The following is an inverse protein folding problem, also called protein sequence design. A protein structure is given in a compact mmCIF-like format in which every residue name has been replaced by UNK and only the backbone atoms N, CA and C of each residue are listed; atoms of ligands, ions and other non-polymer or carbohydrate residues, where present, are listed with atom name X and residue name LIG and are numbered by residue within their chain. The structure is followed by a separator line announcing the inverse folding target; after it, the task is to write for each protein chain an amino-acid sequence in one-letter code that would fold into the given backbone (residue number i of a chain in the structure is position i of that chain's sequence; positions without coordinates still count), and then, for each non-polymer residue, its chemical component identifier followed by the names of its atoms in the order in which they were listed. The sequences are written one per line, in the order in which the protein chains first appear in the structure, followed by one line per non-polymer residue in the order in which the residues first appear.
data_IF_546457627333
#
_entry.id   IF_546457627333
#
_cell.length_a   1.000
_cell.length_b   1.000
_cell.length_c   1.000
_cell.angle_alpha   90.00
_cell.angle_beta   90.00
_cell.angle_gamma   90.00
#
_symmetry.space_group_name_H-M   'P 1'
#
loop_
_entity.id
_entity.type
_entity.pdbx_description
1 polymer ?
#
# COMPACT_ATOMS: atom_id res chain seq x y z
N UNK A 1 5.39 10.43 18.95
CA UNK A 1 6.60 11.58 18.81
C UNK A 1 7.30 11.94 20.81
N UNK A 2 8.14 11.38 21.25
CA UNK A 2 8.81 12.27 22.47
C UNK A 2 8.38 13.54 22.97
N UNK A 3 7.56 14.19 23.26
CA UNK A 3 7.46 15.73 23.68
C UNK A 3 8.64 16.12 24.37
N UNK A 4 9.15 17.11 23.79
CA UNK A 4 9.99 18.01 24.46
C UNK A 4 9.50 18.94 25.90
N UNK A 5 10.17 18.97 26.96
CA UNK A 5 10.28 19.53 28.29
C UNK A 5 10.35 20.95 27.71
N UNK A 6 11.04 21.35 26.84
CA UNK A 6 11.11 22.88 26.97
C UNK A 6 9.55 23.30 26.28
N UNK A 7 8.48 22.92 25.75
CA UNK A 7 7.26 23.64 25.79
C UNK A 7 6.30 23.72 27.21
N UNK A 8 6.33 22.54 28.08
CA UNK A 8 6.59 22.66 29.42
C UNK A 8 6.55 23.87 30.46
N UNK A 9 5.55 24.35 30.96
CA UNK A 9 6.00 25.43 32.38
C UNK A 9 5.04 24.78 33.57
N UNK A 10 5.11 25.23 34.52
CA UNK A 10 4.86 24.79 35.95
C UNK A 10 3.68 25.88 35.67
N UNK A 11 2.28 25.01 36.24
CA UNK A 11 0.81 26.20 36.53
C UNK A 11 0.20 25.71 35.30
N UNK A 12 0.94 25.48 34.02
CA UNK A 12 -0.25 25.20 32.55
C UNK A 12 -1.22 23.69 32.94
N UNK A 13 -2.08 23.78 32.30
CA UNK A 13 -3.17 22.62 32.64
C UNK A 13 -2.87 22.27 31.30
N UNK A 14 -3.38 21.12 31.42
CA UNK A 14 -2.94 20.12 30.16
C UNK A 14 -4.26 18.86 30.41
N UNK A 15 -4.60 18.41 29.16
CA UNK A 15 -5.44 17.20 28.62
C UNK A 15 -4.33 16.30 29.22
N UNK A 16 -4.77 15.23 30.07
CA UNK A 16 -4.26 13.48 30.75
C UNK A 16 -4.69 12.43 29.97
N UNK A 17 -4.12 11.77 29.71
CA UNK A 17 -4.31 10.14 29.75
C UNK A 17 -3.56 9.22 29.59
N UNK A 18 -4.08 8.50 30.00
CA UNK A 18 -3.03 7.10 30.89
C UNK A 18 -2.81 5.92 29.71
N UNK A 19 -3.73 5.88 29.51
CA UNK A 19 -3.79 4.82 28.11
C UNK A 19 -4.53 5.32 26.99
N UNK A 20 -4.01 4.84 25.76
CA UNK A 20 -4.95 5.58 24.71
C UNK A 20 -6.72 5.23 24.84
N UNK A 21 -7.31 4.32 25.72
CA UNK A 21 -8.50 3.84 26.03
C UNK A 21 -9.00 4.38 26.96
N UNK A 22 -8.34 5.27 27.67
CA UNK A 22 -8.53 6.15 28.66
C UNK A 22 -9.29 7.61 28.92
N UNK A 23 -10.39 7.88 29.63
CA UNK A 23 -11.07 9.07 29.92
C UNK A 23 -9.43 10.35 29.86
N UNK A 24 -10.06 11.08 28.90
CA UNK A 24 -9.37 12.33 29.18
C UNK A 24 -9.55 13.42 30.64
N UNK A 25 -8.68 13.38 31.08
CA UNK A 25 -8.39 14.23 32.69
C UNK A 25 -7.91 15.23 32.93
N UNK A 26 -8.54 16.86 32.94
CA UNK A 26 -7.68 17.96 33.61
C UNK A 26 -7.05 17.52 34.51
N UNK A 27 -5.32 18.04 34.21
CA UNK A 27 -4.48 18.34 35.06
C UNK A 27 -3.57 19.35 35.27
N UNK A 28 -2.65 19.86 35.84
CA UNK A 28 -2.24 21.10 36.46
C UNK A 28 -0.68 20.33 36.22
N UNK A 29 0.40 20.98 35.79
CA UNK A 29 2.19 20.60 35.87
C UNK A 29 2.68 20.92 37.38
N UNK A 30 2.85 20.71 38.37
CA UNK A 30 3.29 21.33 39.67
C UNK A 30 5.17 21.22 39.45
N UNK A 31 5.48 20.47 38.88
CA UNK A 31 6.82 20.38 38.74
C UNK A 31 7.57 19.84 37.54
N UNK A 32 8.48 19.91 37.03
CA UNK A 32 9.19 19.19 35.64
C UNK A 32 10.38 18.68 36.33
N UNK A 33 10.84 17.68 36.05
CA UNK A 33 11.86 16.85 36.65
C UNK A 33 13.11 16.96 35.59
N UNK A 34 14.17 17.49 36.55
CA UNK A 34 15.42 17.49 35.91
C UNK A 34 16.31 16.09 35.44
N UNK A 35 16.06 15.19 36.28
CA UNK A 35 16.90 13.47 35.92
C UNK A 35 16.02 12.89 34.63
N UNK A 36 17.17 12.12 34.17
CA UNK A 36 16.48 10.91 33.17
C UNK A 36 16.46 10.16 33.58
N UNK A 37 14.87 8.99 33.14
CA UNK A 37 14.14 9.72 31.97
C UNK A 37 13.37 10.72 32.59
N UNK A 38 12.64 11.39 31.48
CA UNK A 38 12.12 12.99 31.97
C UNK A 38 10.89 12.53 32.47
N UNK A 39 10.33 13.00 33.23
CA UNK A 39 9.19 13.05 34.03
C UNK A 39 8.67 14.44 34.44
N UNK A 40 7.23 14.49 34.50
CA UNK A 40 6.72 15.20 34.89
C UNK A 40 5.52 15.61 36.03
N UNK A 41 5.57 16.18 37.37
CA UNK A 41 4.54 15.70 38.45
C UNK A 41 3.48 16.56 37.99
N UNK A 42 2.44 16.25 37.73
CA UNK A 42 1.09 16.42 37.42
C UNK A 42 0.15 16.59 38.59
N UNK A 43 -1.01 17.41 39.03
CA UNK A 43 -1.92 17.28 39.88
C UNK A 43 -3.11 17.08 39.07
N UNK A 44 -4.14 16.34 39.70
CA UNK A 44 -5.53 15.74 38.91
C UNK A 44 -6.33 17.40 39.67
N UNK A 45 -7.05 17.89 38.74
CA UNK A 45 -7.73 19.23 39.17
C UNK A 45 -9.48 18.74 39.44
N UNK A 46 -9.80 17.39 38.58
CA UNK A 46 -11.41 16.81 39.26
C UNK A 46 -11.05 16.39 40.63
N UNK A 47 -12.25 16.61 41.37
CA UNK A 47 -12.51 16.90 42.90
C UNK A 47 -12.26 15.10 42.96
N UNK A 48 -13.10 14.02 41.95
CA UNK A 48 -12.81 12.67 42.28
C UNK A 48 -11.27 12.21 42.28
N UNK A 49 -10.65 13.20 42.21
CA UNK A 49 -9.27 12.10 42.61
C UNK A 49 -8.64 13.45 43.78
N UNK A 50 -9.63 14.29 44.17
CA UNK A 50 -9.04 14.41 45.82
C UNK A 50 -7.69 15.65 45.77
N UNK A 51 -7.21 15.73 44.58
CA UNK A 51 -5.85 16.34 44.61
C UNK A 51 -4.55 15.70 44.60
N UNK A 52 -4.84 14.53 43.85
CA UNK A 52 -3.63 13.64 44.07
C UNK A 52 -2.79 14.22 42.87
N UNK A 53 -1.28 13.99 43.41
CA UNK A 53 -0.23 14.25 42.52
C UNK A 53 0.98 13.01 41.98
N UNK A 54 0.82 12.84 40.96
CA UNK A 54 1.58 11.82 40.05
C UNK A 54 3.10 12.41 38.98
N UNK A 55 3.75 11.30 39.03
CA UNK A 55 4.99 11.56 38.12
C UNK A 55 4.64 11.05 36.98
N UNK A 56 4.63 11.52 36.00
CA UNK A 56 4.05 11.37 34.67
C UNK A 56 5.51 11.25 33.28
N UNK A 57 5.26 10.23 32.30
CA UNK A 57 6.14 10.62 31.49
C UNK A 57 5.31 11.82 30.52
N UNK A 58 5.94 12.69 30.21
CA UNK A 58 5.37 13.76 29.23
C UNK A 58 4.78 13.42 28.11
N UNK A 59 4.99 12.34 27.78
CA UNK A 59 3.97 12.16 26.40
C UNK A 59 2.13 11.67 27.30
N UNK A 60 2.09 11.46 27.99
CA UNK A 60 1.09 11.28 28.30
C UNK A 60 0.06 12.67 28.51
N UNK A 61 0.70 13.76 28.38
CA UNK A 61 0.17 14.70 28.29
C UNK A 61 -0.10 15.50 27.10
N UNK A 62 -0.99 15.16 26.79
CA UNK A 62 -1.55 15.66 24.56
C UNK A 62 -1.84 16.48 24.80
N UNK A 63 -3.19 17.87 25.19
CA UNK A 63 -2.60 18.84 24.51
C UNK A 63 -2.96 20.29 25.65
N UNK A 64 -2.76 21.67 25.75
CA UNK A 64 -3.18 22.17 26.50
C UNK A 64 -4.74 22.26 26.50
N UNK A 65 -5.38 22.42 28.11
CA UNK A 65 -6.51 21.76 28.43
C UNK A 65 -7.70 22.89 27.64
N UNK A 66 -6.88 24.32 27.27
CA UNK A 66 -7.85 25.09 26.76
C UNK A 66 -8.25 24.52 25.04
N UNK A 67 -6.94 23.47 24.55
CA UNK A 67 -7.77 22.96 23.18
C UNK A 67 -8.24 21.33 23.33
N UNK A 68 -8.41 21.40 24.52
CA UNK A 68 -9.29 19.87 24.87
C UNK A 68 -10.24 19.58 24.01
N UNK A 69 -10.91 20.37 23.75
CA UNK A 69 -12.43 20.23 23.06
C UNK A 69 -12.41 20.01 21.47
N UNK A 70 -11.12 21.06 20.55
CA UNK A 70 -10.77 20.95 19.39
C UNK A 70 -10.13 19.29 19.48
N UNK A 71 -9.23 19.06 20.04
CA UNK A 71 -8.32 17.80 20.28
C UNK A 71 -9.40 16.34 20.62
N UNK A 72 -10.46 16.66 21.18
CA UNK A 72 -11.38 15.78 21.56
C UNK A 72 -12.23 15.12 20.13
N UNK A 73 -13.04 17.04 19.46
CA UNK A 73 -13.32 16.75 18.52
C UNK A 73 -12.85 15.82 17.22
N UNK A 74 -11.39 16.13 16.94
CA UNK A 74 -10.61 15.57 15.93
C UNK A 74 -10.75 14.31 16.27
N UNK A 75 -10.45 13.81 17.20
CA UNK A 75 -10.71 11.85 18.04
C UNK A 75 -12.10 11.47 17.63
N UNK A 76 -12.61 11.97 17.77
CA UNK A 76 -14.09 11.82 17.83
C UNK A 76 -14.36 11.48 16.14
N UNK A 77 -13.72 12.14 15.54
CA UNK A 77 -14.20 12.09 13.66
C UNK A 77 -13.13 11.35 12.83
N UNK A 78 -12.03 11.13 13.76
CA UNK A 78 -11.31 10.04 13.16
C UNK A 78 -12.04 8.62 13.45
N UNK A 79 -12.35 8.57 15.04
CA UNK A 79 -13.13 7.23 15.46
C UNK A 79 -13.93 7.02 14.55
N UNK A 80 -14.97 8.22 14.27
CA UNK A 80 -16.07 8.03 13.26
C UNK A 80 -16.00 7.45 12.07
N UNK A 81 -14.57 7.76 10.81
CA UNK A 81 -13.91 7.09 9.96
C UNK A 81 -13.95 5.63 10.18
N UNK A 82 -13.07 5.16 11.19
CA UNK A 82 -12.75 3.61 11.47
C UNK A 82 -13.77 2.85 11.69
N UNK A 83 -14.74 3.85 12.35
CA UNK A 83 -16.36 2.91 12.66
C UNK A 83 -16.59 2.78 11.48
N UNK A 84 -16.92 3.94 10.48
CA UNK A 84 -18.02 3.29 9.44
C UNK A 84 -16.80 2.48 8.50
N UNK A 85 -15.75 2.28 8.79
CA UNK A 85 -14.85 1.51 7.82
C UNK A 85 -14.75 0.04 7.99
N UNK A 86 -15.80 -0.55 7.06
CA UNK A 86 -16.18 -2.24 7.71
C UNK A 86 -14.81 -3.08 6.52
N UNK A 87 -13.23 -3.01 6.69
CA UNK A 87 -12.61 -3.80 5.66
C UNK A 87 -12.31 -5.44 5.84
N UNK A 88 -12.80 -6.14 5.06
CA UNK A 88 -12.19 -7.70 5.10
C UNK A 88 -10.76 -7.73 4.94
N UNK A 89 -10.32 -8.52 6.15
CA UNK A 89 -8.42 -8.77 5.48
C UNK A 89 -8.23 -9.18 4.03
N UNK A 90 -8.64 -9.78 2.98
CA UNK A 90 -8.78 -9.67 1.76
C UNK A 90 -8.80 -8.81 1.31
N UNK A 91 -9.44 -7.60 1.33
CA UNK A 91 -9.65 -6.44 0.64
C UNK A 91 -8.96 -6.05 0.84
N UNK A 92 -8.65 -5.78 2.38
CA UNK A 92 -6.72 -5.29 2.95
C UNK A 92 -5.87 -5.17 2.01
N UNK A 93 -5.90 -6.75 1.80
CA UNK A 93 -4.18 -6.96 1.09
C UNK A 93 -4.51 -6.61 -0.70
N UNK A 94 -5.70 -6.78 -1.16
CA UNK A 94 -5.87 -6.26 -2.31
C UNK A 94 -5.67 -4.41 -2.81
N UNK A 95 -6.30 -3.93 -1.62
CA UNK A 95 -5.52 -2.23 -1.77
C UNK A 95 -4.69 -2.20 -1.37
N UNK A 96 -3.41 -3.54 -0.77
CA UNK A 96 -2.16 -2.91 -0.57
C UNK A 96 -1.72 -3.40 -1.88
N UNK A 97 -1.91 -4.26 -2.43
CA UNK A 97 -1.37 -5.22 -3.86
C UNK A 97 -1.57 -3.36 -4.86
N UNK A 98 -2.53 -3.14 -4.90
CA UNK A 98 -2.90 -1.96 -5.71
C UNK A 98 -2.08 -0.78 -5.60
N UNK A 99 -1.87 -0.49 -4.41
CA UNK A 99 -0.90 0.87 -4.29
C UNK A 99 0.31 0.78 -4.22
N UNK A 100 0.75 -1.28 -3.75
CA UNK A 100 2.10 -1.43 -3.92
C UNK A 100 2.61 -1.76 -5.03
N UNK A 101 1.77 -2.03 -6.41
CA UNK A 101 2.16 -2.29 -7.25
C UNK A 101 1.92 -1.14 -8.31
N UNK A 102 1.47 0.01 -7.96
CA UNK A 102 1.36 1.71 -9.22
C UNK A 102 2.60 2.11 -8.41
N UNK A 103 2.55 2.22 -7.12
CA UNK A 103 4.13 2.99 -6.48
C UNK A 103 5.45 2.86 -6.76
N UNK A 104 4.94 0.99 -7.08
CA UNK A 104 6.73 0.66 -7.52
C UNK A 104 6.79 0.97 -8.99
N UNK A 105 5.62 1.14 -9.69
CA UNK A 105 5.59 2.01 -11.48
C UNK A 105 5.71 3.17 -11.12
N UNK A 106 5.81 3.67 -10.40
CA UNK A 106 5.65 5.54 -9.94
C UNK A 106 4.41 6.19 -10.62
N UNK A 107 3.47 5.74 -10.25
CA UNK A 107 2.11 6.34 -10.86
C UNK A 107 1.87 7.89 -9.73
N UNK A 108 1.93 8.60 -9.98
CA UNK A 108 2.20 9.98 -9.29
C UNK A 108 0.93 10.17 -8.53
N UNK A 109 -0.40 10.07 -8.98
CA UNK A 109 -1.41 9.95 -8.41
C UNK A 109 -1.79 9.37 -6.87
N UNK A 110 -0.77 8.12 -6.99
CA UNK A 110 -0.40 7.20 -5.81
C UNK A 110 0.29 7.67 -4.75
N UNK A 111 1.28 8.63 -4.94
CA UNK A 111 2.05 9.31 -4.41
C UNK A 111 1.71 10.11 -3.85
N UNK A 112 0.26 10.93 -3.55
CA UNK A 112 -0.68 11.94 -3.16
C UNK A 112 -1.56 11.13 -1.89
N UNK A 113 -1.73 9.98 -1.88
CA UNK A 113 -2.48 8.89 -1.54
C UNK A 113 -1.85 8.90 0.00
N UNK A 114 -2.59 8.57 1.02
CA UNK A 114 -2.21 8.76 2.69
C UNK A 114 -2.76 7.05 3.39
N UNK A 115 -1.97 6.14 2.97
CA UNK A 115 -2.75 4.65 3.82
C UNK A 115 -2.36 4.63 5.44
N UNK A 116 -3.51 4.49 5.97
CA UNK A 116 -3.21 4.30 7.49
C UNK A 116 -2.96 3.32 8.28
N UNK A 117 -3.46 2.49 7.77
CA UNK A 117 -2.61 1.03 8.13
C UNK A 117 -3.24 0.37 8.60
N UNK A 118 -4.99 0.49 8.70
CA UNK A 118 -5.96 -0.37 9.27
C UNK A 118 -7.29 0.57 8.93
N UNK A 119 -8.41 -0.53 8.68
CA UNK A 119 -9.59 -0.40 8.59
C UNK A 119 -9.56 0.30 7.17
N UNK A 120 -9.04 0.52 6.36
CA UNK A 120 -9.38 1.10 5.17
C UNK A 120 -9.78 2.25 4.89
N UNK A 121 -8.86 3.31 6.01
CA UNK A 121 -8.98 4.83 6.07
C UNK A 121 -8.20 5.23 4.72
N UNK A 122 -8.25 6.13 3.88
CA UNK A 122 -7.38 6.88 3.31
C UNK A 122 -7.78 8.60 3.14
N UNK A 123 -6.13 8.83 3.38
CA UNK A 123 -5.94 10.13 3.26
C UNK A 123 -5.81 10.82 1.83
N UNK A 124 -6.28 11.83 1.20
CA UNK A 124 -6.50 12.21 0.06
C UNK A 124 -5.81 13.65 0.42
N UNK A 125 -4.22 14.23 -0.41
CA UNK A 125 -3.66 15.46 -0.06
C UNK A 125 -4.09 16.42 -1.12
N UNK A 126 -4.33 15.59 -2.27
CA UNK A 126 -5.46 17.15 -3.77
C UNK A 126 -6.20 16.61 -4.41
N UNK A 127 -7.53 16.95 -3.65
CA UNK A 127 -8.79 16.09 -4.17
C UNK A 127 -9.18 16.55 -5.75
N UNK A 128 -8.55 17.27 -5.79
CA UNK A 128 -8.62 18.46 -7.45
C UNK A 128 -7.58 17.26 -8.35
N UNK A 129 -6.39 16.77 -8.25
CA UNK A 129 -5.87 16.25 -9.14
C UNK A 129 -6.07 14.75 -9.02
N UNK A 130 -6.74 14.19 -8.00
CA UNK A 130 -7.27 12.47 -7.84
C UNK A 130 -8.50 12.81 -8.63
N UNK A 131 -9.10 13.90 -8.70
CA UNK A 131 -10.58 14.12 -9.47
C UNK A 131 -10.48 13.95 -10.44
N UNK A 132 -9.89 14.68 -11.57
CA UNK A 132 -9.11 14.85 -12.76
C UNK A 132 -7.82 13.89 -13.04
N UNK A 133 -7.67 13.09 -12.39
CA UNK A 133 -6.35 12.03 -12.64
C UNK A 133 -7.39 10.80 -12.37
N UNK A 134 -8.56 10.37 -11.94
CA UNK A 134 -9.52 9.38 -12.38
C UNK A 134 -10.45 9.47 -12.80
N UNK A 135 -11.08 10.64 -13.04
CA UNK A 135 -12.33 11.01 -13.73
C UNK A 135 -13.18 10.88 -13.25
N UNK A 136 -13.62 10.99 -11.57
CA UNK A 136 -14.41 10.71 -10.90
C UNK A 136 -15.45 12.40 -10.57
N UNK A 137 -16.27 11.87 -10.00
CA UNK A 137 -17.51 12.94 -9.98
C UNK A 137 -16.96 13.38 -8.32
N UNK A 138 -16.81 14.31 -7.84
CA UNK A 138 -17.07 15.38 -6.36
C UNK A 138 -17.63 14.24 -5.47
N UNK A 139 -19.15 14.34 -6.08
CA UNK A 139 -19.80 13.74 -5.19
C UNK A 139 -19.43 11.92 -4.89
N UNK A 140 -18.87 11.15 -5.14
CA UNK A 140 -18.17 10.20 -5.17
C UNK A 140 -17.41 10.18 -4.16
N UNK A 141 -16.91 11.03 -3.75
CA UNK A 141 -15.49 11.04 -2.92
C UNK A 141 -16.39 11.73 -1.32
N UNK A 142 -17.88 12.18 -1.56
CA UNK A 142 -18.69 12.75 -0.39
C UNK A 142 -18.90 11.66 0.42
N UNK A 143 -18.83 11.68 1.65
CA UNK A 143 -19.33 11.12 2.79
C UNK A 143 -19.96 11.68 4.06
N UNK A 144 -20.78 10.90 4.53
CA UNK A 144 -20.86 12.14 6.34
C UNK A 144 -20.20 11.90 7.63
N UNK A 145 -19.26 11.00 7.49
CA UNK A 145 -18.06 10.97 8.26
C UNK A 145 -16.59 11.17 7.68
N UNK A 146 -16.52 11.61 6.44
CA UNK A 146 -15.40 12.23 6.01
C UNK A 146 -15.40 13.68 6.52
N UNK A 147 -14.08 13.88 6.33
CA UNK A 147 -13.66 15.22 7.46
C UNK A 147 -12.00 15.66 7.18
N UNK A 148 -11.84 17.48 7.01
CA UNK A 148 -10.55 17.32 6.35
C UNK A 148 -9.97 17.50 7.51
N UNK A 149 -8.65 17.02 7.55
CA UNK A 149 -8.04 17.61 8.57
C UNK A 149 -7.12 18.47 9.06
N UNK A 150 -6.14 18.56 9.70
CA UNK A 150 -5.63 19.61 10.41
C UNK A 150 -4.34 20.43 8.97
N UNK A 151 -3.97 19.44 8.61
CA UNK A 151 -2.58 19.42 7.45
C UNK A 151 -3.63 20.10 6.00
N UNK A 152 -5.03 19.95 6.03
CA UNK A 152 -5.15 19.96 4.91
C UNK A 152 -5.95 18.45 3.95
N UNK A 153 -5.27 17.65 4.48
CA UNK A 153 -5.83 16.15 3.97
C UNK A 153 -7.36 15.66 4.50
N UNK A 154 -7.46 15.48 3.26
CA UNK A 154 -9.10 14.66 3.27
C UNK A 154 -9.18 13.22 3.83
N UNK A 155 -9.56 12.79 4.71
CA UNK A 155 -9.97 11.93 5.19
C UNK A 155 -11.34 10.46 5.04
N UNK A 156 -11.16 10.06 4.71
CA UNK A 156 -11.82 9.15 4.00
C UNK A 156 -12.43 7.69 4.51
N UNK A 157 -13.31 7.26 4.88
CA UNK A 157 -13.67 5.84 5.46
C UNK A 157 -13.51 4.81 3.76
N UNK A 158 -13.67 3.96 4.38
CA UNK A 158 -13.59 2.62 3.12
C UNK A 158 -14.22 2.43 2.16
N UNK A 159 -15.91 2.96 2.27
CA UNK A 159 -16.17 2.98 1.10
C UNK A 159 -16.18 3.67 0.10
N UNK A 160 -15.79 5.22 0.28
CA UNK A 160 -15.22 6.03 -0.81
C UNK A 160 -14.07 5.87 -1.16
N UNK A 161 -13.56 5.14 -0.10
CA UNK A 161 -11.95 4.52 -1.14
C UNK A 161 -11.79 3.39 -1.54
N UNK A 162 -12.55 2.42 -2.03
CA UNK A 162 -13.01 1.28 -2.45
C UNK A 162 -13.22 1.62 -3.36
N UNK A 163 -13.87 3.33 -3.77
CA UNK A 163 -14.27 3.62 -5.43
C UNK A 163 -13.38 3.99 -5.80
N UNK A 164 -12.46 4.97 -5.07
CA UNK A 164 -11.34 5.57 -5.41
C UNK A 164 -9.99 3.91 -5.87
N UNK A 165 -9.73 3.34 -5.03
CA UNK A 165 -8.77 1.79 -5.77
C UNK A 165 -9.52 0.88 -6.44
N UNK A 166 -11.31 1.00 -6.94
CA UNK A 166 -11.38 0.32 -7.71
C UNK A 166 -11.13 0.97 -9.18
N UNK A 167 -11.46 2.53 -9.48
CA UNK A 167 -10.75 3.46 -10.10
C UNK A 167 -9.52 3.60 -10.70
N UNK A 168 -8.57 3.46 -9.75
CA UNK A 168 -7.06 3.14 -10.00
C UNK A 168 -7.05 1.93 -10.52
N UNK A 169 -7.60 0.99 -10.18
CA UNK A 169 -7.29 -0.52 -10.92
C UNK A 169 -7.60 -0.68 -12.26
N UNK A 170 -8.90 -0.40 -12.39
CA UNK A 170 -9.83 -0.32 -13.93
C UNK A 170 -8.31 0.90 -14.69
N UNK A 171 -8.08 2.02 -13.93
CA UNK A 171 -7.30 3.19 -15.00
C UNK A 171 -6.27 2.33 -15.39
N UNK A 172 -5.54 1.85 -14.30
CA UNK A 172 -4.04 1.17 -14.84
C UNK A 172 -3.90 -0.39 -14.83
N UNK A 173 -4.81 -0.59 -15.48
CA UNK A 173 -5.32 -2.58 -15.27
C UNK A 173 -3.99 -3.08 -15.74
N UNK A 174 -3.19 -2.23 -17.16
CA UNK A 174 -2.65 -3.05 -17.82
C UNK A 174 -1.26 -3.19 -17.02
N UNK A 175 -1.23 -2.08 -16.03
CA UNK A 175 0.36 -2.09 -14.98
C UNK A 175 0.19 -2.77 -13.94
N UNK A 176 -0.96 -2.70 -13.44
CA UNK A 176 -1.22 -3.73 -12.57
C UNK A 176 -1.06 -5.53 -12.76
N UNK A 177 -1.95 -5.94 -14.06
CA UNK A 177 -2.09 -7.04 -14.50
C UNK A 177 -0.79 -7.89 -14.99
N UNK A 178 0.37 -6.79 -15.60
CA UNK A 178 1.94 -6.99 -15.52
C UNK A 178 2.50 -7.24 -14.43
N UNK A 179 2.24 -6.45 -13.28
CA UNK A 179 2.97 -6.75 -12.23
C UNK A 179 3.01 -7.94 -11.10
N UNK A 180 1.48 -8.45 -11.77
CA UNK A 180 0.90 -9.34 -10.80
C UNK A 180 1.40 -10.82 -11.30
N UNK A 181 1.75 -10.96 -12.95
CA UNK A 181 2.17 -11.85 -13.73
C UNK A 181 3.42 -11.92 -13.66
N UNK A 182 4.85 -10.30 -13.10
CA UNK A 182 6.23 -11.10 -12.93
C UNK A 182 6.06 -11.36 -11.53
N UNK A 183 5.02 -11.17 -10.71
CA UNK A 183 5.29 -11.62 -9.51
C UNK A 183 4.80 -13.72 -9.35
N UNK A 184 3.99 -13.78 -9.89
CA UNK A 184 3.51 -15.08 -10.85
C UNK A 184 4.88 -15.75 -11.06
N UNK A 185 5.11 -15.14 -12.26
CA UNK A 185 6.66 -15.71 -12.59
C UNK A 185 7.43 -16.27 -12.27
N UNK A 186 7.95 -15.31 -10.91
CA UNK A 186 8.87 -15.34 -10.04
C UNK A 186 8.55 -16.06 -9.39
N UNK A 187 7.43 -16.60 -8.57
CA UNK A 187 7.28 -17.40 -7.53
C UNK A 187 7.22 -18.79 -8.76
N UNK A 188 6.84 -19.17 -9.79
CA UNK A 188 6.72 -20.08 -10.47
C UNK A 188 8.12 -20.84 -10.24
N UNK A 189 9.16 -19.85 -10.82
CA UNK A 189 10.72 -20.07 -11.20
C UNK A 189 11.34 -20.32 -9.58
N UNK A 190 11.03 -19.44 -8.52
CA UNK A 190 10.93 -19.85 -7.48
C UNK A 190 10.86 -21.07 -6.28
N UNK A 191 9.78 -22.05 -7.27
CA UNK A 191 9.04 -23.08 -6.93
C UNK A 191 9.82 -23.87 -7.59
N UNK A 192 10.40 -24.06 -8.71
CA UNK A 192 10.80 -25.08 -9.00
C UNK A 192 12.40 -24.69 -9.21
N UNK A 193 13.22 -23.99 -8.50
CA UNK A 193 14.75 -24.06 -8.46
C UNK A 193 14.94 -23.72 -7.40
N UNK A 194 14.35 -23.17 -6.16
CA UNK A 194 14.82 -22.06 -4.96
C UNK A 194 15.44 -21.32 -5.69
N UNK A 195 15.32 -19.89 -4.51
CA UNK A 195 16.45 -18.70 -4.94
C UNK A 195 17.70 -18.46 -3.76
N UNK A 196 18.40 -17.30 -4.27
CA UNK A 196 19.22 -17.08 -3.00
C UNK A 196 18.81 -15.68 -2.42
N UNK A 197 18.64 -15.81 -1.15
CA UNK A 197 18.16 -14.71 -0.06
C UNK A 197 18.52 -14.08 0.91
N UNK A 198 19.88 -12.99 0.04
CA UNK A 198 20.85 -12.57 1.05
C UNK A 198 21.99 -13.74 0.60
N UNK A 199 22.26 -14.15 2.26
CA UNK A 199 23.54 -15.02 2.15
C UNK A 199 23.14 -16.68 2.36
N UNK A 200 21.25 -16.81 2.56
CA UNK A 200 21.13 -18.33 2.36
C UNK A 200 20.45 -18.55 1.25
N UNK A 201 20.56 -19.63 1.04
CA UNK A 201 20.11 -20.48 -0.32
C UNK A 201 18.36 -20.92 0.05
N UNK A 202 17.40 -20.96 -0.69
CA UNK A 202 16.13 -21.11 -0.35
C UNK A 202 15.90 -22.57 -1.27
N UNK A 203 15.82 -23.58 -0.95
CA UNK A 203 15.13 -24.79 -1.36
C UNK A 203 13.93 -24.63 -2.07
N UNK A 204 13.63 -25.22 -3.30
CA UNK A 204 12.57 -25.06 -3.97
C UNK A 204 11.11 -25.78 -3.42
N UNK A 205 11.56 -26.67 -2.27
CA UNK A 205 10.44 -27.43 -1.49
C UNK A 205 9.75 -26.01 -0.83
N UNK A 206 11.17 -25.39 0.08
CA UNK A 206 10.68 -24.35 0.95
C UNK A 206 9.54 -23.42 0.48
N UNK A 207 10.37 -23.07 -0.55
CA UNK A 207 9.44 -21.91 -1.46
C UNK A 207 7.96 -22.45 -2.10
N UNK A 208 7.95 -24.05 -2.63
CA UNK A 208 7.01 -24.09 -2.58
C UNK A 208 5.76 -24.27 -1.29
N UNK A 209 6.03 -24.36 -0.32
CA UNK A 209 5.43 -24.81 0.65
C UNK A 209 4.84 -23.28 1.10
N UNK A 210 5.68 -22.30 1.02
CA UNK A 210 5.46 -21.11 1.41
C UNK A 210 4.40 -20.29 0.33
N UNK A 211 5.07 -20.46 -0.90
CA UNK A 211 4.14 -20.24 -2.06
C UNK A 211 2.62 -20.78 -1.84
N UNK A 212 2.38 -22.17 -1.46
CA UNK A 212 0.80 -22.59 -0.97
C UNK A 212 0.59 -22.01 0.39
N UNK A 213 0.96 -21.73 1.36
CA UNK A 213 0.29 -21.04 2.39
C UNK A 213 -0.23 -19.41 1.66
N UNK A 214 0.78 -18.82 1.28
CA UNK A 214 0.41 -17.10 0.66
C UNK A 214 -0.40 -17.49 -0.27
N UNK A 215 -0.73 -18.78 -1.24
CA UNK A 215 -2.40 -18.43 -1.77
C UNK A 215 -3.86 -18.58 -1.36
N UNK A 216 -3.32 -19.34 0.36
CA UNK A 216 -4.84 -19.43 0.86
C UNK A 216 -4.71 -17.85 1.39
N UNK A 217 -3.98 -16.75 1.76
CA UNK A 217 -4.20 -16.22 2.55
C UNK A 217 -4.36 -14.67 1.15
N UNK A 218 -3.07 -14.70 -0.07
CA UNK A 218 -3.67 -13.63 -1.02
C UNK A 218 -4.16 -13.96 -2.24
N UNK A 219 -4.22 -15.53 -2.81
CA UNK A 219 -5.21 -15.80 -3.31
C UNK A 219 -6.62 -14.96 -3.61
N UNK A 220 -7.33 -14.83 -3.00
CA UNK A 220 -8.39 -14.17 -2.93
C UNK A 220 -8.42 -12.77 -3.18
N UNK A 221 -7.59 -12.18 -2.71
CA UNK A 221 -7.13 -10.87 -2.93
C UNK A 221 -6.46 -10.36 -4.33
N UNK A 222 -5.59 -11.23 -4.80
CA UNK A 222 -5.21 -11.26 -6.14
C UNK A 222 -6.09 -11.55 -7.37
N UNK A 223 -7.65 -12.13 -6.86
CA UNK A 223 -8.45 -12.44 -7.38
C UNK A 223 -9.45 -10.98 -7.54
N UNK A 224 -9.74 -10.76 -6.40
CA UNK A 224 -10.48 -9.02 -6.29
C UNK A 224 -9.81 -8.38 -7.44
N UNK A 225 -8.05 -8.28 -7.60
CA UNK A 225 -7.59 -7.10 -8.17
C UNK A 225 -8.06 -7.40 -9.26
N UNK A 226 -7.76 -8.46 -10.23
CA UNK A 226 -8.40 -8.83 -11.76
C UNK A 226 -9.49 -8.32 -11.44
N UNK A 227 -10.58 -8.33 -10.59
CA UNK A 227 -11.64 -8.22 -10.66
C UNK A 227 -12.11 -6.82 -11.36
N UNK A 228 -11.14 -5.82 -10.25
CA UNK A 228 -11.14 -4.94 -10.13
C UNK A 228 -10.47 -3.90 -11.75
N UNK A 229 -9.56 -4.61 -12.07
CA UNK A 229 -9.10 -4.47 -13.46
C UNK A 229 -9.99 -4.43 -14.31
N UNK A 230 -11.15 -5.13 -14.19
CA UNK A 230 -12.20 -5.51 -15.41
C UNK A 230 -11.80 -6.69 -16.21
N UNK A 231 -13.02 -7.07 -16.59
CA UNK A 231 -13.16 -8.67 -17.11
C UNK A 231 -12.41 -8.05 -18.98
N UNK A 232 -12.54 -7.36 -19.42
CA UNK A 232 -11.98 -6.89 -21.09
C UNK A 232 -10.33 -6.59 -20.59
N UNK A 233 -10.22 -5.90 -19.61
CA UNK A 233 -8.61 -5.80 -19.55
C UNK A 233 -7.83 -6.68 -18.89
N UNK A 234 -8.30 -7.67 -18.54
CA UNK A 234 -7.97 -8.90 -17.98
C UNK A 234 -7.79 -9.72 -19.64
N UNK A 235 -8.84 -10.06 -20.21
CA UNK A 235 -9.07 -11.02 -21.30
C UNK A 235 -8.22 -10.27 -22.58
N UNK A 236 -8.20 -8.96 -22.58
CA UNK A 236 -6.81 -8.74 -23.70
C UNK A 236 -5.42 -9.22 -23.13
N UNK A 237 -5.47 -8.71 -21.75
CA UNK A 237 -4.01 -8.93 -21.21
C UNK A 237 -3.92 -10.04 -21.70
N UNK A 238 -4.71 -11.39 -21.24
CA UNK A 238 -4.33 -12.94 -21.45
C UNK A 238 -4.14 -13.32 -22.60
N UNK A 239 -5.07 -12.49 -23.74
CA UNK A 239 -4.79 -12.59 -25.41
C UNK A 239 -3.63 -12.05 -25.43
N UNK A 240 -2.78 -11.13 -25.36
CA UNK A 240 -1.36 -10.86 -25.10
C UNK A 240 -0.62 -11.57 -24.40
N UNK A 241 -0.70 -12.12 -23.26
CA UNK A 241 0.28 -13.59 -23.22
C UNK A 241 0.52 -14.38 -24.10
N UNK A 242 -0.80 -14.69 -24.53
CA UNK A 242 -0.57 -15.82 -25.43
C UNK A 242 -0.45 -15.55 -26.51
N UNK A 243 -0.16 -14.43 -27.23
CA UNK A 243 -0.16 -13.54 -28.62
C UNK A 243 1.78 -14.08 -28.32
N UNK A 244 2.11 -13.43 -27.11
CA UNK A 244 3.97 -13.57 -26.68
C UNK A 244 4.18 -14.87 -26.26
N UNK A 245 3.94 -15.98 -25.93
CA UNK A 245 4.03 -17.30 -25.71
C UNK A 245 3.99 -17.95 -27.63
N UNK A 246 3.08 -17.58 -28.16
CA UNK A 246 3.08 -17.81 -30.16
C UNK A 246 3.93 -17.54 -30.49
N UNK A 247 4.72 -15.83 -30.48
CA UNK A 247 5.56 -15.66 -30.74
C UNK A 247 7.29 -16.12 -30.47
N UNK A 248 7.31 -16.54 -29.14
CA UNK A 248 8.46 -16.93 -28.98
C UNK A 248 8.50 -18.77 -29.67
N UNK A 249 7.47 -19.13 -29.16
CA UNK A 249 6.97 -20.92 -30.21
C UNK A 249 7.57 -20.72 -31.43
N UNK A 250 7.12 -20.05 -31.95
CA UNK A 250 7.48 -19.52 -34.00
C UNK A 250 9.25 -19.44 -33.62
N UNK A 251 9.89 -18.45 -33.39
CA UNK A 251 11.00 -17.90 -33.13
C UNK A 251 11.58 -19.14 -32.91
N UNK A 252 11.59 -20.19 -31.89
CA UNK A 252 12.38 -21.10 -31.46
C UNK A 252 12.37 -22.33 -32.59
N UNK A 253 11.25 -22.25 -33.28
CA UNK A 253 10.76 -23.04 -34.89
C UNK A 253 11.37 -22.91 -35.79
N UNK A 254 11.52 -21.44 -36.15
CA UNK A 254 12.34 -20.71 -37.18
C UNK A 254 14.06 -21.10 -36.60
N UNK A 255 14.02 -20.42 -35.73
CA UNK A 255 15.91 -21.00 -35.24
C UNK A 255 16.27 -22.86 -35.91
N UNK A 256 15.16 -23.30 -34.91
CA UNK A 256 15.72 -24.84 -34.96
C UNK A 256 15.92 -24.62 -36.99
N UNK A 257 14.55 -24.71 -37.94
CA UNK A 257 14.80 -24.17 -39.37
C UNK A 257 16.09 -24.16 -40.24
N UNK A 258 16.25 -22.56 -39.13
CA UNK A 258 17.42 -21.91 -39.81
C UNK A 258 19.12 -22.71 -39.64
N UNK A 259 19.05 -23.18 -38.62
CA UNK A 259 20.15 -24.16 -37.94
C UNK A 259 20.38 -25.58 -39.01
N UNK A 260 19.09 -26.46 -39.23
CA UNK A 260 19.27 -27.32 -39.74
C UNK A 260 19.43 -26.73 -42.02
N UNK A 261 18.71 -25.50 -42.11
CA UNK A 261 18.77 -25.24 -43.60
C UNK A 261 20.59 -24.13 -43.73
N UNK A 262 20.93 -24.03 -42.66
CA UNK A 262 22.27 -23.50 -42.54
C UNK A 262 23.16 -25.01 -42.99
N UNK A 263 23.08 -26.08 -42.48
CA UNK A 263 23.56 -27.54 -42.92
C UNK A 263 23.66 -27.79 -44.14
N UNK A 264 22.82 -27.62 -45.04
CA UNK A 264 22.10 -27.65 -46.00
C UNK A 264 22.78 -26.50 -47.47
N UNK A 265 21.87 -25.89 -47.33
CA UNK A 265 22.34 -24.01 -47.60
C UNK A 265 22.71 -22.83 -47.09
N UNK A 266 23.72 -22.69 -46.25
CA UNK A 266 23.71 -21.14 -45.87
C UNK A 266 23.19 -20.09 -46.56
N UNK A 267 23.36 -19.58 -47.97
CA UNK A 267 22.85 -18.93 -48.25
C UNK A 267 21.80 -18.35 -48.44
N UNK A 268 20.49 -19.37 -48.18
CA UNK A 268 18.94 -19.30 -47.90
C UNK A 268 18.58 -19.21 -46.68
N UNK A 269 19.68 -19.65 -45.60
CA UNK A 269 20.00 -19.65 -43.91
C UNK A 269 20.03 -18.19 -44.29
N UNK A 270 21.16 -17.78 -44.34
CA UNK A 270 21.83 -16.26 -44.30
C UNK A 270 20.44 -15.15 -45.17
N UNK A 271 19.84 -15.56 -45.95
CA UNK A 271 18.53 -14.44 -46.85
C UNK A 271 17.37 -14.79 -45.43
N UNK A 272 16.92 -15.45 -45.13
CA UNK A 272 15.58 -15.52 -44.39
C UNK A 272 16.09 -14.51 -42.99
N UNK A 273 17.16 -15.39 -42.43
CA UNK A 273 17.89 -14.31 -41.05
C UNK A 273 17.82 -12.98 -41.36
N UNK A 274 17.48 -12.69 -42.64
CA UNK A 274 17.97 -11.07 -43.00
C UNK A 274 16.54 -10.71 -42.93
N UNK A 275 15.43 -11.49 -43.95
CA UNK A 275 13.74 -11.19 -44.01
C UNK A 275 13.21 -10.82 -42.34
N UNK A 276 13.57 -11.69 -41.86
CA UNK A 276 13.69 -11.34 -40.05
C UNK A 276 13.45 -10.33 -39.74
N UNK A 277 14.66 -9.19 -40.14
CA UNK A 277 14.74 -8.05 -39.58
C UNK A 277 15.89 -8.00 -38.34
N UNK A 278 15.76 -9.02 -37.52
CA UNK A 278 16.12 -9.31 -35.97
C UNK A 278 16.92 -10.75 -35.96
N UNK A 279 18.63 -10.20 -35.67
CA UNK A 279 19.24 -12.30 -35.24
C UNK A 279 18.31 -12.90 -34.80
N UNK A 280 17.84 -14.17 -34.75
CA UNK A 280 17.10 -15.04 -34.10
C UNK A 280 17.64 -15.79 -32.82
N UNK A 281 18.79 -15.48 -32.33
CA UNK A 281 18.71 -15.93 -31.27
C UNK A 281 18.87 -14.08 -30.03
N UNK A 282 18.56 -12.97 -30.78
CA UNK A 282 17.62 -11.97 -30.14
C UNK A 282 16.53 -12.22 -29.29
N UNK A 283 15.83 -12.62 -30.19
CA UNK A 283 14.42 -12.81 -30.21
C UNK A 283 14.21 -13.39 -28.70
N UNK A 284 14.94 -14.57 -28.21
CA UNK A 284 15.00 -15.18 -27.05
C UNK A 284 15.27 -14.30 -25.93
N UNK A 285 16.06 -13.89 -25.65
CA UNK A 285 17.08 -12.88 -24.63
C UNK A 285 15.94 -11.13 -24.89
N UNK A 286 15.35 -10.67 -25.61
CA UNK A 286 14.81 -9.32 -25.16
C UNK A 286 13.55 -9.72 -24.25
N UNK A 287 13.24 -10.47 -23.92
CA UNK A 287 12.44 -10.86 -22.13
C UNK A 287 12.97 -11.20 -21.13
N UNK A 288 14.13 -11.43 -21.33
CA UNK A 288 14.24 -11.49 -19.75
C UNK A 288 14.59 -10.29 -18.61
N UNK A 289 14.40 -9.28 -19.61
CA UNK A 289 14.48 -7.89 -19.07
C UNK A 289 13.31 -7.56 -18.63
#
# INVERSE_FOLDING_TARGET
MPRDLGDLAVGQEWAYRKRQVDETTRVEIVKIGAAKPARVQIKFLDDAHEGRQEWVPPARLKVLWANVDEWQARENRWAAVYAASDLEVWEDHAWYMVFDYLRIRNVPLVAELDYFGTAGVLGISDVDALIAGLELEPEMLSDPVSFVDSDGTLVVPWAVAQVIVRRLAQKYADLLLAEMDAHERTRRQQNRFGHQSGKHWISAEICARVDAEMEVEYGPARELVRQWCGTEAVDRYDELLALREEVVRLGGLIERAVTVLRRADRREADAIERELGVPVGTLQHRQEQ
#
